data_IF_795447266100
#
_entry.id   IF_795447266100
#
_cell.length_a   1.000
_cell.length_b   1.000
_cell.length_c   1.000
_cell.angle_alpha   90.00
_cell.angle_beta   90.00
_cell.angle_gamma   90.00
#
_symmetry.space_group_name_H-M   'P 1'
#
loop_
_entity.id
_entity.type
_entity.pdbx_description
1 polymer ?
#
# COMPACT_ATOMS: atom_id res chain seq x y z
N UNK A 1 -6.20 12.00 2.82
CA UNK A 1 -5.25 11.50 2.96
C UNK A 1 -6.21 10.29 4.21
N UNK A 2 -5.75 11.12 5.57
CA UNK A 2 -6.41 10.19 6.43
C UNK A 2 -7.68 10.06 7.00
N UNK A 3 -8.62 10.21 6.28
CA UNK A 3 -9.99 9.99 6.63
C UNK A 3 -10.20 8.87 5.94
N UNK A 4 -9.96 8.50 4.27
CA UNK A 4 -10.00 7.47 3.37
C UNK A 4 -9.31 6.23 4.38
N UNK A 5 -7.66 6.59 4.44
CA UNK A 5 -7.69 5.41 5.34
C UNK A 5 -8.78 5.13 7.00
N UNK A 6 -8.99 5.62 7.50
CA UNK A 6 -10.13 5.38 9.17
C UNK A 6 -11.57 4.87 8.62
N UNK A 7 -11.32 5.10 7.08
CA UNK A 7 -12.48 4.27 6.74
C UNK A 7 -12.67 3.09 6.07
N UNK A 8 -11.30 2.92 5.50
CA UNK A 8 -10.78 1.58 5.39
C UNK A 8 -10.35 0.62 6.27
N UNK A 9 -9.74 1.23 7.18
CA UNK A 9 -9.61 0.24 8.59
C UNK A 9 -10.50 -0.06 8.76
N UNK A 10 -11.84 1.33 9.79
CA UNK A 10 -13.29 0.72 10.06
C UNK A 10 -13.86 -0.40 9.49
N UNK A 11 -14.07 -0.11 8.05
CA UNK A 11 -15.11 -1.39 7.18
C UNK A 11 -14.11 -2.88 7.26
N UNK A 12 -12.51 -2.79 7.52
CA UNK A 12 -12.14 -3.68 7.99
C UNK A 12 -12.51 -4.59 9.25
N UNK A 13 -12.85 -3.50 10.29
CA UNK A 13 -13.11 -4.15 11.27
C UNK A 13 -14.26 -4.72 11.19
N UNK A 14 -15.40 -3.90 10.79
CA UNK A 14 -16.85 -4.21 10.46
C UNK A 14 -16.88 -5.61 9.97
N UNK A 15 -15.77 -5.74 8.71
CA UNK A 15 -15.78 -7.61 8.09
C UNK A 15 -15.53 -8.34 9.07
N UNK A 16 -14.60 -8.22 9.47
CA UNK A 16 -14.05 -8.97 10.84
C UNK A 16 -15.09 -9.52 11.76
N UNK A 17 -15.78 -8.55 12.24
CA UNK A 17 -16.79 -8.46 13.54
C UNK A 17 -17.77 -9.65 13.04
N UNK A 18 -18.54 -9.42 11.45
CA UNK A 18 -19.54 -9.75 11.16
C UNK A 18 -18.95 -11.21 11.14
N UNK A 19 -17.90 -11.92 11.08
CA UNK A 19 -17.40 -13.22 11.08
C UNK A 19 -17.56 -14.03 9.15
N UNK A 20 -18.36 -13.60 8.37
CA UNK A 20 -18.23 -13.16 6.93
C UNK A 20 -17.34 -13.24 5.81
N UNK A 21 -16.85 -13.94 5.28
CA UNK A 21 -15.34 -13.84 4.10
C UNK A 21 -16.49 -12.86 3.09
N UNK A 22 -14.94 -11.82 2.68
CA UNK A 22 -15.51 -10.73 1.89
C UNK A 22 -15.98 -11.21 0.31
N UNK A 23 -16.07 -12.30 0.16
CA UNK A 23 -16.96 -12.99 -1.15
C UNK A 23 -18.67 -13.22 -0.83
N UNK A 24 -18.67 -13.44 1.05
CA UNK A 24 -20.35 -13.92 0.97
C UNK A 24 -20.77 -12.45 0.96
N UNK A 25 -20.10 -10.88 0.65
CA UNK A 25 -20.83 -9.71 0.56
C UNK A 25 -21.59 -9.50 -0.49
N UNK A 26 -22.75 -9.28 -0.91
CA UNK A 26 -23.50 -8.40 -1.96
C UNK A 26 -23.03 -7.07 -2.26
N UNK A 27 -23.00 -6.09 -3.20
CA UNK A 27 -22.34 -4.91 -3.25
C UNK A 27 -23.45 -4.07 -2.43
N UNK A 28 -24.67 -4.21 -2.39
CA UNK A 28 -25.63 -3.93 -1.57
C UNK A 28 -25.25 -3.31 -0.30
N UNK A 29 -24.95 -4.56 0.46
CA UNK A 29 -24.53 -5.13 1.81
C UNK A 29 -23.29 -3.97 2.09
N UNK A 30 -22.09 -3.77 1.04
CA UNK A 30 -20.76 -3.35 1.16
C UNK A 30 -20.82 -2.10 1.12
N UNK A 31 -22.13 -1.45 0.10
CA UNK A 31 -22.34 -0.02 -0.37
C UNK A 31 -23.60 0.18 1.46
N UNK A 32 -23.88 -0.21 1.78
CA UNK A 32 -24.47 0.10 3.14
C UNK A 32 -23.63 0.16 4.43
N UNK A 33 -22.53 -0.80 4.25
CA UNK A 33 -21.33 -0.54 5.55
C UNK A 33 -20.53 0.77 5.15
N UNK A 34 -20.40 0.72 3.64
CA UNK A 34 -19.35 2.09 3.89
C UNK A 34 -20.40 3.44 3.70
N UNK A 35 -21.50 3.40 3.33
CA UNK A 35 -22.10 4.97 3.90
C UNK A 35 -22.21 5.19 5.42
N UNK A 36 -22.31 4.09 6.13
CA UNK A 36 -22.43 4.21 7.24
C UNK A 36 -21.33 4.49 7.96
N UNK A 37 -20.12 3.71 7.57
CA UNK A 37 -18.67 4.22 8.49
C UNK A 37 -18.77 6.12 8.18
N UNK A 38 -18.82 6.17 6.39
CA UNK A 38 -18.77 7.35 6.45
C UNK A 38 -19.41 8.62 6.86
N UNK A 39 -21.12 8.18 7.40
CA UNK A 39 -21.93 9.06 7.43
C UNK A 39 -21.49 9.42 9.15
N UNK A 40 -21.17 8.26 9.77
CA UNK A 40 -20.96 7.97 11.67
C UNK A 40 -19.24 9.42 11.50
N UNK A 41 -17.80 8.90 11.03
CA UNK A 41 -17.15 9.47 10.74
C UNK A 41 -17.32 11.11 10.95
N UNK A 42 -18.82 10.68 9.73
CA UNK A 42 -18.76 12.95 9.64
C UNK A 42 -19.16 13.50 10.39
N UNK A 43 -20.43 12.70 10.93
CA UNK A 43 -21.03 13.24 12.03
C UNK A 43 -20.23 13.29 13.38
N UNK A 44 -19.02 12.42 13.72
CA UNK A 44 -18.19 12.76 14.87
C UNK A 44 -17.28 14.14 14.76
N UNK A 45 -17.02 14.39 13.38
CA UNK A 45 -16.41 15.81 13.13
C UNK A 45 -17.50 16.85 13.52
N UNK A 46 -17.22 17.41 14.73
CA UNK A 46 -17.97 18.45 15.26
C UNK A 46 -18.02 19.99 14.11
N UNK A 47 -17.44 19.91 13.27
CA UNK A 47 -17.65 20.87 12.50
C UNK A 47 -18.77 20.58 11.54
N UNK A 48 -20.04 20.78 11.94
CA UNK A 48 -21.36 20.88 11.34
C UNK A 48 -21.44 21.74 9.50
N UNK A 49 -19.84 22.15 9.20
CA UNK A 49 -19.18 22.61 8.23
C UNK A 49 -20.10 21.66 7.19
N UNK A 50 -19.02 20.18 7.11
CA UNK A 50 -19.42 19.24 5.99
C UNK A 50 -21.28 18.99 5.68
N UNK A 51 -22.24 19.36 6.36
CA UNK A 51 -23.55 19.57 5.59
C UNK A 51 -24.40 20.84 5.69
N UNK A 52 -23.18 21.71 5.96
CA UNK A 52 -24.04 23.13 5.94
C UNK A 52 -24.31 23.87 4.73
N UNK A 53 -23.87 23.15 3.66
CA UNK A 53 -23.57 24.24 2.25
C UNK A 53 -23.97 22.96 1.15
N UNK A 54 -24.56 23.61 0.05
CA UNK A 54 -24.84 22.21 -1.16
C UNK A 54 -23.33 21.75 -1.51
N UNK A 55 -22.31 22.76 -1.33
CA UNK A 55 -20.73 22.41 -2.31
C UNK A 55 -20.59 21.34 -0.90
N UNK A 56 -20.55 21.55 0.14
CA UNK A 56 -20.30 20.33 0.99
C UNK A 56 -21.19 19.40 0.88
N UNK A 57 -22.07 18.74 0.62
CA UNK A 57 -22.78 17.64 0.44
C UNK A 57 -22.73 17.12 -1.22
N UNK A 58 -21.85 17.94 -2.00
CA UNK A 58 -21.84 17.45 -3.18
C UNK A 58 -20.11 16.50 -3.16
N UNK A 59 -19.48 17.08 -1.99
CA UNK A 59 -17.97 16.82 -1.64
C UNK A 59 -18.21 15.36 -1.27
N UNK A 60 -19.01 15.31 -0.04
CA UNK A 60 -19.26 13.91 0.52
C UNK A 60 -20.00 12.65 -0.46
N UNK A 61 -20.91 13.72 -1.32
CA UNK A 61 -21.27 12.53 -2.31
C UNK A 61 -20.29 11.91 -3.20
N UNK A 62 -19.27 12.76 -3.77
CA UNK A 62 -17.88 12.37 -4.27
C UNK A 62 -17.20 11.50 -3.75
N UNK A 63 -17.21 11.69 -2.31
CA UNK A 63 -15.78 11.04 -1.35
C UNK A 63 -16.41 9.64 -1.30
N UNK A 64 -17.66 9.54 -1.33
CA UNK A 64 -18.25 8.39 -1.03
C UNK A 64 -18.11 7.60 -2.25
N UNK A 65 -18.63 8.09 -3.65
CA UNK A 65 -18.22 6.99 -4.80
C UNK A 65 -16.65 7.18 -4.83
N UNK A 66 -15.62 7.72 -4.47
CA UNK A 66 -14.54 7.36 -4.46
C UNK A 66 -14.21 6.26 -3.34
N UNK A 67 -14.82 6.31 -2.30
CA UNK A 67 -14.07 5.13 -1.40
C UNK A 67 -15.13 4.16 -1.97
N UNK A 68 -16.05 4.07 -2.53
CA UNK A 68 -16.55 2.83 -2.79
C UNK A 68 -16.01 2.14 -3.77
N UNK A 69 -15.32 3.02 -4.40
CA UNK A 69 -14.64 2.38 -6.23
C UNK A 69 -13.13 1.73 -5.60
N UNK A 70 -12.70 2.74 -4.47
CA UNK A 70 -11.20 2.06 -4.36
C UNK A 70 -11.69 0.55 -3.23
N UNK A 71 -12.82 0.49 -2.62
CA UNK A 71 -12.55 -0.67 -1.89
C UNK A 71 -13.61 -1.69 -2.50
N UNK A 72 -13.87 -1.35 -3.50
CA UNK A 72 -14.27 -2.45 -4.67
C UNK A 72 -13.30 -3.42 -5.24
N UNK A 73 -12.18 -2.46 -5.68
CA UNK A 73 -10.70 -2.98 -6.28
C UNK A 73 -9.70 -3.34 -5.00
N UNK A 74 -10.17 -2.56 -3.37
CA UNK A 74 -9.12 -3.70 -2.86
C UNK A 74 -9.79 -4.92 -2.59
N UNK A 75 -10.65 -5.36 -2.08
CA UNK A 75 -11.60 -6.38 -2.40
C UNK A 75 -11.05 -7.10 -3.28
N UNK A 76 -11.20 -7.15 -4.62
CA UNK A 76 -11.08 -7.87 -5.79
C UNK A 76 -8.99 -8.19 -5.55
N UNK A 77 -8.38 -7.58 -5.08
CA UNK A 77 -7.14 -7.84 -5.20
C UNK A 77 -6.81 -8.68 -3.70
N UNK A 78 -8.23 -8.50 -2.86
CA UNK A 78 -7.89 -9.74 -1.73
C UNK A 78 -8.22 -11.50 -2.43
N UNK A 79 -10.01 -10.77 -2.76
CA UNK A 79 -10.25 -12.21 -2.98
C UNK A 79 -9.60 -12.86 -4.15
N UNK A 80 -8.92 -12.31 -5.30
CA UNK A 80 -8.07 -13.04 -6.51
C UNK A 80 -6.78 -13.41 -5.83
N UNK A 81 -6.28 -13.16 -4.89
CA UNK A 81 -5.40 -13.71 -4.01
C UNK A 81 -5.08 -14.69 -3.01
N UNK A 82 -4.08 -15.08 -2.75
CA UNK A 82 -4.16 -16.01 -1.47
C UNK A 82 -3.96 -15.22 -0.36
N UNK A 83 -3.19 -13.94 -0.26
CA UNK A 83 -3.05 -13.31 0.68
C UNK A 83 -4.61 -13.03 1.80
N UNK A 84 -4.49 -13.15 3.13
CA UNK A 84 -5.08 -12.79 3.66
C UNK A 84 -4.98 -11.16 4.67
N UNK A 85 -6.09 -10.35 5.26
CA UNK A 85 -5.37 -9.21 5.63
C UNK A 85 -5.41 -9.55 7.18
N UNK A 86 -3.77 -9.31 7.81
CA UNK A 86 -3.64 -9.57 8.94
C UNK A 86 -3.79 -8.30 9.88
N UNK A 87 -3.91 -7.03 9.29
CA UNK A 87 -4.48 -6.27 10.00
C UNK A 87 -4.25 -4.94 8.97
N UNK A 88 -4.81 -3.77 9.95
CA UNK A 88 -4.96 -2.31 8.89
C UNK A 88 -4.37 -1.28 10.13
N UNK A 89 -3.88 -0.31 9.34
CA UNK A 89 -3.64 0.74 10.58
C UNK A 89 -2.44 0.75 11.63
N UNK A 90 -1.92 -0.59 11.64
CA UNK A 90 -0.84 -1.39 12.55
C UNK A 90 0.38 -0.53 13.07
N UNK A 91 0.06 0.25 13.79
CA UNK A 91 1.35 1.14 14.55
C UNK A 91 2.89 -0.25 15.25
N UNK A 92 3.39 0.59 14.97
CA UNK A 92 4.97 -0.15 15.55
C UNK A 92 5.57 0.88 16.01
N UNK A 93 5.78 0.98 17.73
CA UNK A 93 6.24 2.16 18.67
C UNK A 93 6.11 0.94 20.10
N UNK A 94 6.46 2.19 21.21
CA UNK A 94 6.40 1.30 22.43
C UNK A 94 5.03 0.82 22.82
N UNK A 95 3.88 1.13 22.15
CA UNK A 95 2.82 1.08 22.85
C UNK A 95 2.06 0.20 21.31
N UNK A 96 2.52 0.34 20.11
CA UNK A 96 2.12 -0.94 19.11
C UNK A 96 2.18 -1.81 19.28
N UNK A 97 1.64 -2.39 18.31
CA UNK A 97 1.64 -4.52 18.25
C UNK A 97 2.69 -4.53 17.66
N UNK A 98 3.83 -3.98 17.08
CA UNK A 98 5.18 -4.18 16.70
C UNK A 98 6.08 -3.44 17.66
N UNK A 99 6.96 -3.38 17.97
CA UNK A 99 8.05 -2.90 19.10
C UNK A 99 8.70 -1.84 17.60
N UNK A 100 9.51 -0.43 18.11
CA UNK A 100 9.78 0.55 17.59
C UNK A 100 11.14 -0.16 17.17
N UNK A 101 11.93 0.10 15.26
CA UNK A 101 13.11 0.10 15.19
C UNK A 101 13.93 0.89 15.92
N UNK A 102 14.96 0.04 16.63
CA UNK A 102 15.97 0.92 17.91
C UNK A 102 17.57 0.87 16.18
N UNK A 103 17.53 2.14 16.81
CA UNK A 103 18.96 1.95 15.76
C UNK A 103 20.07 2.76 16.94
N UNK A 104 21.34 1.98 17.47
CA UNK A 104 22.38 2.16 17.97
C UNK A 104 23.41 3.49 17.00
N UNK A 105 23.36 4.82 17.29
CA UNK A 105 24.53 5.39 16.20
C UNK A 105 26.24 5.22 16.97
N UNK A 106 27.10 5.35 16.22
CA UNK A 106 28.62 5.33 16.44
C UNK A 106 28.81 5.88 17.77
N UNK A 107 27.94 7.20 18.15
CA UNK A 107 28.25 7.97 19.19
C UNK A 107 27.23 7.04 20.62
N UNK A 108 27.15 6.09 20.64
CA UNK A 108 26.51 5.02 21.72
C UNK A 108 24.68 5.58 21.65
N UNK A 109 24.91 6.73 21.17
CA UNK A 109 22.91 7.07 21.34
C UNK A 109 22.48 6.73 20.51
N UNK A 110 20.96 6.11 21.23
CA UNK A 110 19.63 5.05 20.64
C UNK A 110 18.22 6.32 20.29
N UNK A 111 17.95 5.77 19.04
CA UNK A 111 17.17 6.32 18.10
C UNK A 111 15.89 4.68 18.27
N UNK A 112 14.98 5.50 17.99
CA UNK A 112 13.72 4.51 17.85
C UNK A 112 12.91 5.16 16.97
N UNK A 113 12.28 4.52 15.95
CA UNK A 113 11.58 5.24 14.42
C UNK A 113 10.61 4.36 14.93
N UNK A 114 9.47 5.25 14.80
CA UNK A 114 7.92 4.93 15.12
C UNK A 114 6.92 5.15 13.73
N UNK A 115 5.87 4.21 13.71
CA UNK A 115 5.41 4.91 12.63
C UNK A 115 4.07 3.78 12.35
N UNK A 116 2.84 4.21 11.26
CA UNK A 116 2.14 3.21 11.42
C UNK A 116 1.95 2.43 9.99
N UNK A 117 1.67 0.75 9.41
CA UNK A 117 1.17 0.62 8.97
C UNK A 117 0.06 0.55 8.16
N UNK A 118 -0.36 1.07 6.97
CA UNK A 118 -1.73 1.23 6.93
C UNK A 118 -2.26 -0.44 6.43
N UNK A 119 -1.97 -0.92 5.62
CA UNK A 119 -1.80 -2.73 5.59
C UNK A 119 -1.04 -3.69 5.68
N UNK A 120 -0.94 -4.80 6.59
CA UNK A 120 -0.23 -5.87 6.53
C UNK A 120 -0.99 -6.95 5.97
N UNK A 121 -1.00 -7.98 4.99
CA UNK A 121 -1.17 -9.08 4.48
C UNK A 121 -0.47 -10.03 4.65
N UNK A 122 -0.82 -11.66 4.97
CA UNK A 122 -0.31 -12.71 5.06
C UNK A 122 -0.45 -13.67 4.21
N UNK A 123 0.47 -14.65 3.74
CA UNK A 123 -0.19 -15.90 2.72
C UNK A 123 0.73 -16.57 2.86
N UNK A 124 0.24 -18.35 3.02
CA UNK A 124 1.37 -19.39 3.40
C UNK A 124 1.20 -19.85 1.91
N UNK A 125 2.96 -20.02 1.80
CA UNK A 125 3.15 -20.38 0.71
C UNK A 125 4.08 -22.00 1.25
N UNK A 126 4.71 -22.58 -0.09
CA UNK A 126 5.24 -23.80 -0.18
C UNK A 126 6.24 -23.63 0.55
N UNK A 127 6.92 -22.73 1.01
CA UNK A 127 8.31 -22.44 1.72
C UNK A 127 8.51 -21.93 2.74
N UNK A 128 6.93 -21.38 3.09
CA UNK A 128 7.16 -21.12 4.66
C UNK A 128 5.62 -19.60 4.20
N UNK A 129 5.40 -18.82 5.21
CA UNK A 129 4.64 -17.97 5.45
C UNK A 129 5.16 -16.16 4.81
N UNK A 130 4.50 -15.81 4.22
CA UNK A 130 5.00 -14.71 3.67
C UNK A 130 4.11 -13.41 3.80
N UNK A 131 5.17 -12.16 4.05
CA UNK A 131 3.98 -11.13 4.55
C UNK A 131 4.58 -9.97 3.15
N UNK A 132 3.10 -9.39 2.40
CA UNK A 132 3.43 -8.11 1.91
C UNK A 132 2.74 -6.56 2.74
N UNK A 133 3.48 -5.39 2.51
CA UNK A 133 3.07 -4.11 2.72
C UNK A 133 2.54 -3.85 1.56
N UNK A 134 1.27 -2.84 2.29
CA UNK A 134 0.24 -1.96 1.19
C UNK A 134 -0.15 -0.85 2.01
N UNK A 135 0.42 0.17 1.30
CA UNK A 135 0.42 1.37 1.53
C UNK A 135 -0.80 2.18 0.50
N UNK A 136 -2.00 2.83 1.27
CA UNK A 136 -2.68 3.72 0.00
C UNK A 136 -2.48 5.01 0.14
N UNK A 137 -1.83 5.34 -1.49
CA UNK A 137 -2.23 6.46 -1.82
C UNK A 137 -2.95 7.09 -2.42
N UNK A 138 -2.97 8.89 -2.31
CA UNK A 138 -4.49 9.23 -3.14
C UNK A 138 -4.17 9.58 -4.62
N UNK A 139 -2.68 9.57 -5.03
CA UNK A 139 -2.49 9.72 -6.20
C UNK A 139 -1.65 8.24 -6.60
N UNK A 140 -0.69 7.98 -8.17
CA UNK A 140 -0.39 6.85 -9.18
C UNK A 140 0.78 7.42 -8.03
N UNK A 141 1.81 6.81 -7.58
CA UNK A 141 3.13 6.20 -7.09
C UNK A 141 3.74 4.78 -7.43
N UNK A 142 5.05 4.53 -7.56
CA UNK A 142 5.42 3.68 -7.64
C UNK A 142 6.94 4.10 -7.37
N UNK A 143 7.82 2.94 -6.43
CA UNK A 143 8.76 2.48 -6.16
C UNK A 143 9.77 2.85 -6.92
N UNK A 144 10.85 4.22 -7.11
CA UNK A 144 12.07 4.68 -7.80
C UNK A 144 12.82 4.24 -6.95
N UNK A 145 13.80 3.19 -7.17
CA UNK A 145 15.10 2.91 -6.70
C UNK A 145 15.90 4.10 -6.60
N UNK A 146 16.10 5.01 -7.70
CA UNK A 146 16.28 6.05 -7.70
C UNK A 146 15.97 6.76 -6.10
N UNK A 147 14.68 7.26 -5.82
CA UNK A 147 14.23 7.89 -4.58
C UNK A 147 14.72 7.34 -3.36
N UNK A 148 14.89 5.98 -3.37
CA UNK A 148 15.13 4.95 -2.20
C UNK A 148 16.54 5.15 -2.06
N UNK A 149 17.45 5.29 -2.78
CA UNK A 149 18.81 5.56 -2.60
C UNK A 149 18.91 6.90 -2.28
N UNK A 150 18.32 8.00 -2.67
CA UNK A 150 18.09 9.60 -2.07
C UNK A 150 17.59 9.35 -0.91
N UNK A 151 16.80 8.33 -0.27
CA UNK A 151 16.53 8.41 1.36
C UNK A 151 14.95 8.91 1.13
N UNK A 152 13.87 9.18 -0.15
CA UNK A 152 12.87 9.48 0.08
C UNK A 152 11.82 8.59 0.43
N UNK A 153 12.00 7.45 -0.52
CA UNK A 153 11.15 5.97 -0.12
C UNK A 153 11.32 5.04 0.26
N UNK A 154 11.97 5.43 1.36
CA UNK A 154 12.57 4.26 2.42
C UNK A 154 10.97 3.46 3.42
N UNK A 155 9.85 4.35 3.32
CA UNK A 155 9.15 4.07 4.28
C UNK A 155 8.56 2.36 4.25
N UNK A 156 8.28 2.31 2.96
CA UNK A 156 7.86 0.57 2.88
C UNK A 156 8.94 -0.39 3.27
N UNK A 157 9.94 -0.06 3.12
CA UNK A 157 11.57 -0.57 3.58
C UNK A 157 11.02 -0.48 4.75
N UNK A 158 11.02 -0.08 5.63
CA UNK A 158 10.56 -0.06 6.67
C UNK A 158 9.94 -0.83 7.78
N UNK A 159 8.59 -0.30 6.97
CA UNK A 159 7.10 -1.17 7.32
C UNK A 159 7.34 -2.35 7.17
N UNK A 160 8.25 -3.23 6.04
CA UNK A 160 8.35 -4.33 5.82
C UNK A 160 9.59 -5.31 6.83
N UNK A 161 10.78 -4.64 7.30
CA UNK A 161 11.07 -4.66 7.90
C UNK A 161 11.08 -5.22 9.69
N UNK A 162 10.02 -4.25 9.85
CA UNK A 162 9.10 -4.58 11.57
C UNK A 162 8.28 -5.15 11.53
N UNK A 163 7.69 -5.77 10.58
CA UNK A 163 6.33 -6.51 10.45
C UNK A 163 7.19 -7.66 10.36
N UNK A 164 8.00 -7.90 9.11
CA UNK A 164 8.88 -9.56 9.33
C UNK A 164 9.77 -10.11 10.25
N UNK A 165 10.10 -8.46 11.46
CA UNK A 165 10.89 -9.48 12.20
C UNK A 165 10.12 -9.76 13.08
N UNK A 166 8.91 -9.23 13.53
CA UNK A 166 7.89 -9.58 14.74
C UNK A 166 7.32 -10.55 14.49
N UNK A 167 6.56 -10.81 12.88
CA UNK A 167 6.31 -12.31 12.60
C UNK A 167 6.82 -13.69 12.18
N UNK A 168 8.04 -13.30 11.45
CA UNK A 168 8.86 -14.07 11.75
C UNK A 168 8.49 -14.54 10.48
N UNK A 169 8.26 -13.84 9.73
CA UNK A 169 7.80 -13.97 7.78
C UNK A 169 8.96 -13.87 6.90
N UNK A 170 8.47 -14.19 5.71
CA UNK A 170 9.12 -13.92 4.48
C UNK A 170 8.78 -12.66 3.55
N UNK A 171 9.76 -11.75 3.13
CA UNK A 171 8.99 -11.01 2.17
C UNK A 171 8.05 -11.14 0.93
N UNK A 172 7.02 -10.80 0.58
CA UNK A 172 6.41 -11.45 -0.62
C UNK A 172 6.54 -9.87 -1.03
N UNK A 173 6.17 -8.58 -0.48
CA UNK A 173 6.29 -7.28 -1.43
C UNK A 173 6.01 -5.78 -0.54
N UNK A 174 6.42 -4.99 -1.24
CA UNK A 174 5.94 -3.60 -0.90
C UNK A 174 5.24 -3.24 -1.57
N UNK A 175 3.72 -2.52 -1.70
CA UNK A 175 2.87 -1.77 -2.81
C UNK A 175 2.59 -0.81 -2.37
N UNK A 176 1.83 0.07 -3.20
CA UNK A 176 1.42 1.25 -2.82
C UNK A 176 -0.34 1.21 -4.44
N UNK A 177 -0.94 1.05 -3.04
CA UNK A 177 -2.61 1.16 -3.82
C UNK A 177 -3.56 2.64 -4.05
N UNK A 178 -3.28 2.71 -5.24
CA UNK A 178 -3.50 3.65 -5.65
C UNK A 178 -5.47 4.50 -5.45
N UNK A 179 -6.25 4.73 -4.76
CA UNK A 179 -7.31 5.17 -3.61
C UNK A 179 -8.03 6.06 -5.30
N UNK A 180 -7.45 6.96 -5.76
CA UNK A 180 -8.21 7.72 -6.58
C UNK A 180 -7.66 6.99 -8.35
N UNK A 181 -8.73 7.55 -9.36
CA UNK A 181 -9.24 6.98 -10.61
C UNK A 181 -7.95 8.41 -10.84
N UNK A 182 -7.62 7.62 -12.07
CA UNK A 182 -6.90 8.70 -12.37
C UNK A 182 -7.66 9.60 -14.15
N UNK A 183 -7.66 10.20 -14.19
CA UNK A 183 -8.23 10.95 -15.55
C UNK A 183 -8.15 9.87 -16.69
N UNK A 184 -8.93 9.56 -17.31
CA UNK A 184 -8.48 8.70 -18.49
C UNK A 184 -8.17 9.90 -19.48
N UNK A 185 -7.34 10.37 -20.39
CA UNK A 185 -7.24 10.51 -21.82
C UNK A 185 -7.87 9.80 -22.70
N UNK A 186 -8.25 10.02 -23.19
CA UNK A 186 -8.85 9.44 -24.71
C UNK A 186 -8.60 10.15 -25.97
N UNK A 187 -8.37 10.48 -27.26
CA UNK A 187 -8.43 10.64 -28.41
C UNK A 187 -9.49 10.62 -29.22
N UNK A 188 -10.34 9.55 -28.68
CA UNK A 188 -11.70 9.20 -29.52
C UNK A 188 -12.00 8.38 -28.68
N UNK A 189 -13.71 8.24 -28.74
CA UNK A 189 -14.76 7.73 -28.37
C UNK A 189 -14.58 6.15 -27.82
N UNK A 190 -14.30 6.03 -26.36
CA UNK A 190 -13.73 4.60 -26.67
C UNK A 190 -15.31 3.46 -26.15
N UNK A 191 -14.87 2.32 -26.57
CA UNK A 191 -16.29 1.10 -26.00
C UNK A 191 -16.21 1.41 -24.24
N UNK A 192 -17.48 0.68 -23.59
CA UNK A 192 -17.17 1.00 -22.28
C UNK A 192 -16.61 -0.36 -21.75
N UNK A 193 -16.42 -1.55 -22.18
CA UNK A 193 -14.97 -2.54 -21.72
C UNK A 193 -13.34 -1.98 -21.26
N UNK A 194 -13.42 -0.76 -22.86
CA UNK A 194 -11.87 -0.50 -22.93
C UNK A 194 -11.65 0.54 -22.08
N UNK A 195 -13.14 1.47 -21.26
CA UNK A 195 -13.05 2.20 -20.19
C UNK A 195 -12.73 1.34 -19.17
N UNK A 196 -13.65 -0.10 -18.42
CA UNK A 196 -13.55 -0.70 -17.30
C UNK A 196 -11.93 -1.26 -17.58
N UNK A 197 -11.40 -1.50 -18.69
CA UNK A 197 -10.11 -2.02 -18.63
C UNK A 197 -8.90 -1.19 -18.09
N UNK A 198 -9.32 0.18 -17.94
CA UNK A 198 -8.19 1.39 -18.09
C UNK A 198 -8.25 1.67 -16.86
N UNK A 199 -9.82 2.15 -16.07
CA UNK A 199 -9.98 2.12 -15.10
C UNK A 199 -9.19 1.22 -13.90
N UNK A 200 -9.36 -0.59 -14.33
CA UNK A 200 -8.89 -1.44 -13.22
C UNK A 200 -7.19 -1.46 -13.47
N UNK A 201 -6.72 -1.08 -14.71
CA UNK A 201 -5.21 -0.79 -14.46
C UNK A 201 -4.98 0.50 -13.87
N UNK A 202 -5.69 1.69 -13.68
CA UNK A 202 -5.73 2.51 -13.11
C UNK A 202 -5.42 1.95 -11.13
N UNK A 203 -6.10 0.98 -10.68
CA UNK A 203 -6.15 0.60 -8.83
C UNK A 203 -5.09 -0.65 -9.34
N UNK A 204 -4.72 -1.39 -10.21
CA UNK A 204 -3.31 -1.73 -10.28
C UNK A 204 -2.20 -1.75 -9.22
N UNK A 205 -1.77 -2.46 -8.32
CA UNK A 205 -0.76 -2.32 -7.25
C UNK A 205 0.64 -1.77 -7.82
N UNK A 206 1.34 -0.86 -7.72
CA UNK A 206 2.42 -0.83 -8.17
C UNK A 206 4.09 -0.82 -7.10
N UNK A 207 5.07 -1.14 -7.21
CA UNK A 207 6.16 -1.75 -6.31
C UNK A 207 6.99 -2.71 -6.70
N UNK A 208 7.43 -2.88 -5.22
CA UNK A 208 8.20 -4.41 -5.66
C UNK A 208 7.64 -5.41 -5.15
N UNK A 209 7.68 -6.57 -5.50
CA UNK A 209 7.05 -8.14 -5.20
C UNK A 209 8.64 -9.06 -5.08
N UNK A 210 8.49 -9.87 -4.69
CA UNK A 210 9.53 -11.11 -4.48
C UNK A 210 9.55 -11.67 -5.96
N UNK A 211 10.75 -12.14 -6.63
CA UNK A 211 10.79 -12.33 -8.01
C UNK A 211 10.82 -13.97 -8.07
N UNK A 212 9.66 -14.21 -7.42
CA UNK A 212 9.19 -16.02 -7.24
C UNK A 212 8.27 -16.08 -7.79
N UNK A 213 8.05 -17.34 -9.06
CA UNK A 213 6.90 -17.38 -9.60
C UNK A 213 5.63 -17.79 -8.53
N UNK A 214 5.98 -18.91 -7.63
CA UNK A 214 5.04 -19.04 -6.57
C UNK A 214 4.67 -18.17 -5.69
N UNK A 215 5.43 -17.28 -5.53
CA UNK A 215 4.94 -16.39 -4.64
C UNK A 215 4.55 -15.37 -5.83
N UNK A 216 4.73 -14.97 -6.61
CA UNK A 216 3.53 -14.26 -7.41
C UNK A 216 1.97 -14.91 -7.77
N UNK A 217 2.39 -16.11 -7.38
CA UNK A 217 0.89 -16.67 -7.55
C UNK A 217 0.01 -16.24 -6.04
N UNK A 218 0.65 -16.24 -5.29
CA UNK A 218 -0.01 -15.42 -3.86
C UNK A 218 -0.49 -14.54 -4.07
N UNK A 219 -0.09 -13.49 -4.74
CA UNK A 219 -0.41 -12.02 -5.02
C UNK A 219 -1.56 -12.18 -6.10
N UNK A 220 -1.40 -13.46 -7.14
CA UNK A 220 -2.44 -13.47 -7.93
C UNK A 220 -2.88 -14.81 -8.61
N UNK A 221 -3.81 -15.63 -7.91
CA UNK A 221 -3.98 -16.60 -7.99
C UNK A 221 -5.01 -17.47 -9.45
N UNK A 222 -4.84 -16.15 -10.22
CA UNK A 222 -5.55 -15.92 -11.70
C UNK A 222 -4.42 -16.51 -12.54
N UNK A 223 -3.26 -15.89 -11.70
CA UNK A 223 -2.37 -15.62 -12.67
C UNK A 223 -1.40 -16.78 -13.85
N UNK A 224 -1.41 -17.15 -15.12
CA UNK A 224 -1.08 -18.12 -15.75
C UNK A 224 -0.09 -17.73 -16.42
N UNK A 225 -0.36 -16.83 -17.47
CA UNK A 225 0.47 -16.47 -18.04
C UNK A 225 0.24 -14.88 -18.95
N UNK A 226 1.24 -14.00 -19.08
CA UNK A 226 1.07 -13.06 -19.61
C UNK A 226 1.01 -11.71 -18.19
N UNK A 227 0.73 -10.57 -18.35
CA UNK A 227 0.72 -9.23 -17.27
C UNK A 227 -0.45 -9.55 -16.53
N UNK A 228 -0.85 -9.92 -14.98
CA UNK A 228 -1.41 -9.54 -13.77
C UNK A 228 -1.66 -8.38 -13.63
N UNK A 229 -3.26 -8.38 -13.72
CA UNK A 229 -4.28 -7.30 -13.77
C UNK A 229 -4.05 -6.76 -11.95
N UNK A 230 -3.47 -7.09 -11.13
CA UNK A 230 -3.33 -7.00 -9.83
C UNK A 230 -2.17 -6.10 -8.81
N UNK A 231 -0.97 -7.10 -9.72
CA UNK A 231 0.74 -6.66 -9.14
C UNK A 231 1.76 -6.38 -10.56
N UNK A 232 2.63 -5.86 -10.64
CA UNK A 232 2.93 -5.52 -10.92
C UNK A 232 4.22 -6.39 -11.84
N UNK A 233 3.39 -7.91 -12.04
CA UNK A 233 4.05 -8.99 -12.90
C UNK A 233 3.98 -9.41 -14.19
N UNK A 234 4.89 -10.63 -14.98
CA UNK A 234 4.51 -11.03 -16.02
C UNK A 234 4.98 -12.27 -15.81
N UNK A 235 3.95 -13.32 -16.27
CA UNK A 235 4.69 -14.45 -16.58
C UNK A 235 4.59 -14.84 -18.31
N UNK A 236 6.02 -15.46 -18.79
CA UNK A 236 5.88 -15.70 -20.09
C UNK A 236 5.47 -16.90 -20.43
N UNK A 237 5.68 -17.50 -21.67
CA UNK A 237 4.75 -18.59 -21.98
C UNK A 237 5.61 -20.01 -21.85
N UNK A 238 6.52 -20.12 -21.19
CA UNK A 238 7.34 -20.71 -20.58
C UNK A 238 7.41 -20.68 -19.29
N UNK A 239 6.24 -19.67 -18.68
CA UNK A 239 6.20 -19.96 -17.35
C UNK A 239 7.17 -19.09 -16.18
N UNK A 240 7.90 -18.41 -17.14
CA UNK A 240 8.96 -18.11 -16.11
C UNK A 240 8.72 -16.45 -15.89
N UNK A 241 8.98 -15.98 -15.20
CA UNK A 241 8.93 -14.08 -14.96
C UNK A 241 9.97 -13.23 -15.48
N UNK A 242 9.17 -12.83 -16.52
CA UNK A 242 9.43 -11.77 -17.06
C UNK A 242 10.10 -10.77 -16.22
N UNK A 243 11.60 -10.39 -16.49
CA UNK A 243 13.02 -9.63 -15.59
C UNK A 243 12.27 -8.34 -16.29
N UNK A 244 12.03 -7.94 -17.69
CA UNK A 244 11.90 -6.49 -18.51
C UNK A 244 10.17 -6.02 -18.15
N UNK A 245 9.25 -6.74 -17.29
CA UNK A 245 7.99 -6.46 -17.34
C UNK A 245 7.46 -6.62 -16.41
N UNK A 246 8.25 -7.22 -15.12
CA UNK A 246 7.91 -7.90 -13.62
C UNK A 246 8.74 -6.52 -12.36
N UNK A 247 8.45 -5.54 -11.97
CA UNK A 247 9.28 -4.88 -10.98
C UNK A 247 9.59 -5.86 -9.30
N UNK A 248 9.87 -7.04 -10.19
CA UNK A 248 10.75 -8.17 -9.07
C UNK A 248 12.24 -7.63 -8.55
N UNK A 249 12.19 -8.25 -7.11
CA UNK A 249 13.00 -8.55 -6.66
C UNK A 249 13.85 -9.37 -6.20
N UNK A 250 14.88 -9.98 -5.73
CA UNK A 250 15.14 -11.71 -5.30
C UNK A 250 15.60 -11.40 -3.80
N UNK A 251 15.67 -13.00 -2.44
CA UNK A 251 15.42 -12.29 -1.67
C UNK A 251 16.62 -11.35 -1.10
N UNK A 252 17.72 -11.86 -1.76
CA UNK A 252 19.45 -11.30 -1.25
C UNK A 252 19.08 -9.81 -2.12
N UNK A 253 17.88 -9.29 -2.67
CA UNK A 253 18.28 -7.94 -3.35
C UNK A 253 16.86 -7.04 -1.95
N UNK A 254 16.11 -7.87 -1.58
CA UNK A 254 15.25 -7.44 -0.63
C UNK A 254 16.21 -7.13 0.85
N UNK A 255 16.83 -8.29 0.85
CA UNK A 255 17.81 -8.21 2.02
C UNK A 255 18.53 -6.79 2.01
N UNK A 256 19.35 -6.22 0.88
CA UNK A 256 20.38 -5.45 0.54
C UNK A 256 19.66 -3.75 0.52
N UNK A 257 18.24 -4.15 0.03
CA UNK A 257 17.78 -2.40 0.36
C UNK A 257 17.54 -2.37 2.00
N UNK A 258 17.09 -3.58 2.50
CA UNK A 258 16.71 -3.12 4.01
C UNK A 258 18.38 -2.92 4.47
N UNK A 259 19.35 -3.58 4.24
CA UNK A 259 20.29 -2.69 4.98
C UNK A 259 20.79 -2.08 4.38
N UNK A 260 20.45 -0.90 3.01
CA UNK A 260 20.68 0.53 2.88
C UNK A 260 19.84 1.09 3.23
N UNK A 261 18.37 0.50 3.84
CA UNK A 261 17.41 1.59 4.37
C UNK A 261 18.43 1.76 5.78
N UNK A 262 18.67 0.60 6.70
CA UNK A 262 19.21 0.98 7.86
C UNK A 262 20.32 2.06 7.73
N UNK A 263 21.07 1.89 6.87
CA UNK A 263 22.29 3.19 6.60
C UNK A 263 21.80 4.96 5.99
N UNK A 264 20.97 4.44 5.64
CA UNK A 264 20.12 6.06 5.25
C UNK A 264 19.88 6.56 6.81
N UNK A 265 18.85 5.78 7.34
CA UNK A 265 18.67 6.44 8.81
C UNK A 265 19.16 6.97 9.81
N UNK A 266 20.07 5.69 9.97
CA UNK A 266 20.94 6.55 10.77
C UNK A 266 21.83 7.32 10.19
N UNK A 267 22.25 7.89 9.32
CA UNK A 267 22.50 8.77 8.77
C UNK A 267 21.97 10.15 8.74
N UNK A 268 20.20 9.80 8.28
CA UNK A 268 19.22 10.83 9.09
C UNK A 268 18.95 11.39 9.87
N UNK A 269 19.11 10.30 11.45
CA UNK A 269 19.17 10.20 12.74
C UNK A 269 20.36 11.05 13.05
N UNK A 270 21.54 10.82 12.55
CA UNK A 270 22.70 11.50 13.15
C UNK A 270 22.88 13.06 12.39
N UNK A 271 22.36 13.28 11.02
CA UNK A 271 22.19 14.89 10.78
C UNK A 271 21.08 15.59 11.84
N UNK A 272 19.63 14.89 11.84
CA UNK A 272 19.22 15.12 13.03
C UNK A 272 19.63 15.90 14.63
N UNK A 273 20.37 14.96 15.15
CA UNK A 273 20.62 14.97 16.04
C UNK A 273 21.87 16.03 16.35
N UNK A 274 22.62 16.46 14.87
CA UNK A 274 23.72 17.39 15.03
C UNK A 274 23.41 18.74 14.30
N UNK A 275 21.69 18.78 14.70
CA UNK A 275 21.08 20.17 14.36
C UNK A 275 21.47 20.88 12.71
N UNK A 276 21.62 19.60 12.22
CA UNK A 276 21.70 20.43 10.32
C UNK A 276 20.63 20.73 9.78
N UNK A 277 20.64 21.87 9.47
CA UNK A 277 19.34 22.62 9.02
C UNK A 277 19.55 23.17 7.39
N UNK A 278 20.64 22.22 6.70
CA UNK A 278 20.82 22.49 5.51
C UNK A 278 19.65 21.84 4.32
N UNK A 279 19.27 22.66 3.72
CA UNK A 279 19.13 22.21 2.70
C UNK A 279 19.34 21.75 1.18
N UNK A 280 18.93 20.14 1.39
CA UNK A 280 19.84 19.18 0.11
C UNK A 280 18.83 19.19 -0.96
N UNK A 281 17.98 19.48 -1.14
CA UNK A 281 16.74 19.06 -2.05
C UNK A 281 17.48 18.35 -3.47
N UNK A 282 16.52 17.13 -3.22
CA UNK A 282 16.73 16.13 -4.20
C UNK A 282 16.04 16.51 -5.58
N UNK A 283 17.03 16.09 -6.91
CA UNK A 283 16.98 16.85 -7.77
C UNK A 283 16.99 15.73 -9.22
N UNK A 284 15.58 15.53 -9.67
CA UNK A 284 15.73 14.29 -11.03
C UNK A 284 15.18 15.19 -11.99
N UNK A 285 15.88 15.30 -13.47
CA UNK A 285 15.20 15.51 -14.69
C UNK A 285 15.14 17.01 -14.48
N UNK A 286 16.11 17.71 -13.80
CA UNK A 286 15.96 19.53 -13.13
C UNK A 286 14.34 20.05 -12.56
N UNK A 287 13.92 19.27 -12.10
CA UNK A 287 12.51 18.66 -10.93
C UNK A 287 12.73 18.32 -9.48
N UNK A 288 12.16 18.73 -8.68
CA UNK A 288 12.31 18.23 -7.11
C UNK A 288 10.71 17.32 -7.44
N UNK A 289 11.19 16.38 -6.40
CA UNK A 289 9.58 15.16 -6.63
C UNK A 289 8.81 15.86 -5.81
N UNK A 290 7.59 15.57 -6.16
CA UNK A 290 6.40 15.81 -5.66
C UNK A 290 5.82 15.26 -4.51
#
# INVERSE_FOLDING_TARGET
>A
GTFIHEVIDEFFGTVKESGKQLEEFTEEELSEIINKIVDEKLGQNKNYIFTSTAKYRALVIRLKKIIKKALKYIIETIVQSRFEVLGTELEFGEKGKYKPIRLTLEDGKKIEIIGKIDRIDTAQGENGKYLRIIDYKSSAKNIDLNEVYAGLQIQLLTYLDAACKEEDLMPAGILYFSMLEQMIKADKRMEQEEIEEKIRANFKMKGLILADVKVVKLHDKNLEKGASALIPAYIDKEGNLSEKKTSGVTAEQFESLQKYMYTVLKQISKEILGGSIDLKPYYKDKKTPS
#
